data_IF_136757985347
#
_entry.id   IF_136757985347
#
_cell.length_a   1.000
_cell.length_b   1.000
_cell.length_c   1.000
_cell.angle_alpha   90.00
_cell.angle_beta   90.00
_cell.angle_gamma   90.00
#
_symmetry.space_group_name_H-M   'P 1'
#
loop_
_entity.id
_entity.type
_entity.pdbx_description
1 polymer ?
#
# COMPACT_ATOMS: atom_id res chain seq x y z
N UNK A 1 -33.05 -2.96 7.60
CA UNK A 1 -31.95 -1.53 7.15
C UNK A 1 -30.77 -2.02 7.22
N UNK A 2 -30.28 -2.54 6.63
CA UNK A 2 -28.55 -2.70 6.78
C UNK A 2 -28.01 -1.09 6.15
N UNK A 3 -27.39 -0.41 7.17
CA UNK A 3 -26.29 0.32 6.60
C UNK A 3 -25.24 -0.50 6.05
N UNK A 4 -25.04 -0.21 4.38
CA UNK A 4 -23.85 -0.55 4.21
C UNK A 4 -23.09 0.39 4.56
N UNK A 5 -21.90 0.16 5.72
CA UNK A 5 -20.72 1.16 5.76
C UNK A 5 -19.96 0.74 4.61
N UNK A 6 -19.82 1.23 3.49
CA UNK A 6 -18.93 1.25 2.33
C UNK A 6 -17.86 2.42 3.02
N UNK A 7 -17.61 1.98 4.17
CA UNK A 7 -16.07 2.95 4.83
C UNK A 7 -15.38 2.42 3.64
N UNK A 8 -14.46 3.42 3.02
CA UNK A 8 -13.20 3.27 2.25
C UNK A 8 -12.22 2.40 2.60
N UNK A 9 -11.95 1.69 2.55
CA UNK A 9 -11.19 0.60 3.59
C UNK A 9 -9.80 1.96 3.05
N UNK A 10 -8.77 1.82 3.95
CA UNK A 10 -7.20 2.54 4.31
C UNK A 10 -6.46 2.19 3.74
N UNK A 11 -7.01 0.73 3.15
CA UNK A 11 -6.17 -0.24 1.99
C UNK A 11 -5.25 0.97 0.78
N UNK A 12 -6.58 1.51 0.37
CA UNK A 12 -6.49 2.18 -0.83
C UNK A 12 -5.27 3.70 -0.67
N UNK A 13 -5.81 4.11 0.49
CA UNK A 13 -5.08 5.06 1.10
C UNK A 13 -3.40 5.19 1.59
N UNK A 14 -3.49 3.98 2.26
CA UNK A 14 -1.92 3.39 1.97
C UNK A 14 -1.02 2.96 1.23
N UNK A 15 -1.85 2.72 -0.22
CA UNK A 15 -1.35 1.75 -1.10
C UNK A 15 -0.70 3.80 -2.00
N UNK A 16 -1.47 4.46 -2.00
CA UNK A 16 -1.10 5.62 -2.21
C UNK A 16 -0.37 6.68 -1.36
N UNK A 17 -0.32 6.38 -0.02
CA UNK A 17 0.65 7.43 0.39
C UNK A 17 1.88 6.63 0.34
N UNK A 18 2.11 5.30 -0.10
CA UNK A 18 3.54 4.30 0.08
C UNK A 18 3.41 4.71 -1.27
N UNK A 19 2.85 4.73 -2.00
CA UNK A 19 3.04 5.26 -3.52
C UNK A 19 4.44 6.52 -3.45
N UNK A 20 4.16 7.20 -3.06
CA UNK A 20 4.64 8.76 -2.65
C UNK A 20 6.33 8.34 -2.82
N UNK A 21 6.82 7.82 -2.38
CA UNK A 21 8.70 8.04 -2.54
C UNK A 21 9.05 6.86 -3.82
N UNK A 22 8.30 6.38 -4.02
CA UNK A 22 8.65 5.70 -5.78
C UNK A 22 8.03 6.65 -7.06
N UNK A 23 7.78 7.53 -7.21
CA UNK A 23 6.77 8.41 -7.58
C UNK A 23 8.70 9.16 -8.81
N UNK A 24 9.89 8.60 -8.53
CA UNK A 24 10.55 9.31 -9.47
C UNK A 24 10.54 8.49 -10.72
N UNK A 25 9.62 7.84 -10.56
CA UNK A 25 9.52 6.34 -11.91
C UNK A 25 8.68 7.10 -13.16
N UNK A 26 8.60 8.22 -13.35
CA UNK A 26 7.64 8.80 -14.17
C UNK A 26 6.43 9.07 -14.13
N UNK A 27 5.83 8.15 -13.76
CA UNK A 27 4.30 7.47 -13.68
C UNK A 27 3.68 8.73 -13.23
N UNK A 28 2.62 9.31 -14.05
CA UNK A 28 1.39 10.17 -13.46
C UNK A 28 0.43 8.80 -12.95
N UNK A 29 -0.13 9.15 -11.18
CA UNK A 29 -0.99 7.99 -10.86
C UNK A 29 -2.47 8.96 -11.24
N UNK A 30 -3.18 8.67 -12.04
CA UNK A 30 -4.84 8.88 -12.28
C UNK A 30 -5.25 7.84 -11.53
N UNK A 31 -5.63 8.23 -10.38
CA UNK A 31 -6.77 7.79 -9.50
C UNK A 31 -8.04 7.80 -10.34
N UNK A 32 -8.53 6.90 -10.56
CA UNK A 32 -10.30 7.12 -10.94
C UNK A 32 -10.87 7.57 -9.81
N UNK A 33 -11.31 8.82 -10.32
CA UNK A 33 -12.12 10.05 -9.27
C UNK A 33 -13.23 9.31 -8.75
N UNK A 34 -13.95 8.70 -10.08
CA UNK A 34 -15.24 8.63 -9.74
C UNK A 34 -15.86 7.06 -8.96
N UNK A 35 -14.94 6.69 -8.34
CA UNK A 35 -15.33 5.71 -6.97
C UNK A 35 -14.79 5.96 -5.52
N UNK A 36 -15.06 7.52 -5.28
CA UNK A 36 -14.52 7.59 -3.86
C UNK A 36 -15.85 8.91 -3.26
N UNK A 37 -16.22 8.13 -1.90
CA UNK A 37 -17.70 8.82 -1.47
C UNK A 37 -17.08 8.86 0.34
N UNK A 38 -16.23 9.53 0.37
CA UNK A 38 -15.36 10.55 1.23
C UNK A 38 -14.43 11.32 1.53
N UNK A 39 -15.28 12.93 1.79
CA UNK A 39 -14.51 14.12 1.47
C UNK A 39 -13.36 14.24 2.01
N UNK A 40 -12.78 13.76 3.04
CA UNK A 40 -11.96 14.32 3.55
C UNK A 40 -10.40 13.32 3.18
N UNK A 41 -10.88 12.19 2.83
CA UNK A 41 -9.69 11.10 2.48
C UNK A 41 -9.51 11.59 1.17
N UNK A 42 -10.75 11.96 0.25
CA UNK A 42 -10.64 12.39 -1.09
C UNK A 42 -9.74 13.80 -1.58
N UNK A 43 -10.22 14.85 -0.36
CA UNK A 43 -9.24 15.69 0.20
C UNK A 43 -7.70 15.44 0.06
N UNK A 44 -7.51 15.03 1.09
CA UNK A 44 -6.38 14.64 1.47
C UNK A 44 -5.44 13.58 0.02
N UNK A 45 -6.09 12.54 -0.72
CA UNK A 45 -5.91 12.41 -1.58
C UNK A 45 -5.99 12.96 -2.99
N UNK A 46 -6.51 13.36 -3.47
CA UNK A 46 -6.63 14.95 -4.04
C UNK A 46 -5.28 15.91 -3.96
N UNK A 47 -5.04 16.49 -2.49
CA UNK A 47 -4.12 17.06 -2.00
C UNK A 47 -2.90 16.46 -2.73
N UNK A 48 -2.75 14.48 -2.01
CA UNK A 48 -1.56 14.34 -2.78
C UNK A 48 -0.96 13.94 -4.17
N UNK A 49 -2.12 13.77 -5.71
CA UNK A 49 -2.15 14.08 -6.59
C UNK A 49 -1.61 15.56 -6.80
N UNK A 50 -2.06 16.58 -6.54
CA UNK A 50 -1.82 17.55 -6.43
C UNK A 50 -0.19 18.16 -6.36
N UNK A 51 0.04 17.28 -4.91
CA UNK A 51 1.70 17.11 -4.98
C UNK A 51 2.79 16.19 -5.57
N UNK A 52 2.22 15.49 -6.24
CA UNK A 52 2.68 15.19 -7.33
C UNK A 52 3.09 15.53 -8.91
N UNK A 53 2.41 16.71 -8.52
CA UNK A 53 2.48 18.07 -9.98
C UNK A 53 3.57 19.03 -9.20
N UNK A 54 3.92 18.67 -7.77
CA UNK A 54 5.28 19.58 -7.72
C UNK A 54 6.07 19.19 -7.79
N UNK A 55 7.17 19.65 -8.31
CA UNK A 55 8.76 19.26 -8.98
C UNK A 55 9.43 19.10 -7.85
N UNK A 56 9.27 19.80 -6.10
CA UNK A 56 10.06 19.43 -5.01
C UNK A 56 10.04 18.33 -5.03
N UNK A 57 10.39 17.51 -4.54
CA UNK A 57 10.80 15.71 -3.93
C UNK A 57 11.00 16.21 -2.43
N UNK A 58 11.72 17.16 -2.13
CA UNK A 58 11.83 17.87 -0.47
C UNK A 58 10.53 18.05 0.09
N UNK A 59 9.58 18.57 -0.57
CA UNK A 59 8.21 19.48 0.07
C UNK A 59 7.00 17.91 -0.05
N UNK A 60 7.30 17.18 -1.08
CA UNK A 60 6.54 15.61 -1.36
C UNK A 60 7.43 14.96 0.21
N UNK A 61 8.22 14.91 0.29
CA UNK A 61 8.69 13.58 1.36
C UNK A 61 8.59 14.25 2.91
N UNK A 62 8.20 16.05 3.24
CA UNK A 62 7.63 16.35 4.21
C UNK A 62 6.70 16.24 4.42
N UNK A 63 5.58 16.25 3.80
CA UNK A 63 4.42 16.19 3.57
C UNK A 63 4.07 14.61 4.21
N UNK A 64 4.16 13.62 2.95
CA UNK A 64 4.24 12.35 3.72
C UNK A 64 4.57 11.94 4.76
N UNK A 65 5.73 12.21 5.38
CA UNK A 65 6.15 12.35 6.75
C UNK A 65 5.30 13.00 8.17
N UNK A 66 4.71 14.05 7.31
CA UNK A 66 3.98 14.53 8.22
C UNK A 66 2.60 13.75 8.65
N UNK A 67 1.73 13.24 7.21
CA UNK A 67 0.80 12.08 7.04
C UNK A 67 1.09 10.81 7.93
N UNK A 68 2.06 10.57 7.42
CA UNK A 68 2.62 9.34 8.31
C UNK A 68 2.91 9.38 9.59
N UNK A 69 3.26 10.70 9.99
CA UNK A 69 2.90 10.90 11.56
C UNK A 69 1.85 10.97 12.29
N UNK A 70 1.09 11.89 11.14
CA UNK A 70 0.05 12.26 11.62
C UNK A 70 -0.85 10.50 12.08
N UNK A 71 -1.20 10.02 11.17
CA UNK A 71 -1.86 8.68 11.40
C UNK A 71 -0.84 7.45 11.76
N UNK A 72 0.43 7.52 12.00
CA UNK A 72 0.92 7.14 13.20
C UNK A 72 0.39 7.41 14.31
N UNK A 73 -0.59 8.09 14.99
CA UNK A 73 -0.50 9.11 16.32
C UNK A 73 -2.19 8.30 16.20
N UNK A 74 -2.67 7.29 17.40
CA UNK A 74 -4.30 7.35 17.51
C UNK A 74 -4.78 8.44 18.32
N UNK A 75 -4.07 9.37 19.11
CA UNK A 75 -5.06 10.10 19.86
C UNK A 75 -5.56 11.39 18.66
N UNK A 76 -4.32 11.70 17.54
CA UNK A 76 -4.65 12.20 16.60
C UNK A 76 -5.59 12.04 15.57
N UNK A 77 -5.33 11.39 14.73
CA UNK A 77 -5.75 10.33 14.12
C UNK A 77 -7.30 9.32 14.21
N UNK A 78 -7.40 9.68 15.74
CA UNK A 78 -8.50 8.29 15.76
C UNK A 78 -9.28 6.99 15.14
N UNK A 79 -10.38 7.02 14.30
CA UNK A 79 -10.52 5.85 13.65
C UNK A 79 -9.67 5.66 12.09
N UNK A 80 -8.78 7.02 11.57
CA UNK A 80 -7.43 6.96 10.95
C UNK A 80 -6.46 6.38 11.14
N UNK A 81 -6.24 6.10 12.32
CA UNK A 81 -4.71 5.55 12.82
C UNK A 81 -4.10 4.15 12.08
N UNK A 82 -3.00 4.01 11.70
CA UNK A 82 -2.52 2.89 10.74
C UNK A 82 -1.59 2.19 11.86
N UNK A 83 -2.81 1.08 12.36
CA UNK A 83 -2.35 0.02 13.27
C UNK A 83 -2.28 -1.25 12.45
N UNK A 84 -1.34 -2.07 13.01
CA UNK A 84 -0.88 -3.39 12.22
C UNK A 84 -2.21 -4.26 11.48
N UNK A 85 -3.23 -4.06 11.55
CA UNK A 85 -4.28 -4.79 11.03
C UNK A 85 -4.34 -4.08 9.76
N UNK A 86 -4.66 -2.83 9.33
CA UNK A 86 -4.55 -1.88 8.58
C UNK A 86 -3.43 -2.08 7.52
N UNK A 87 -2.15 -2.03 7.81
CA UNK A 87 -1.29 -2.38 7.53
C UNK A 87 -1.28 -4.15 6.92
N UNK A 88 -1.74 -5.14 7.71
CA UNK A 88 -2.08 -6.36 6.97
C UNK A 88 -2.72 -6.68 5.44
N UNK A 89 -4.23 -5.76 5.66
CA UNK A 89 -5.29 -5.29 4.78
C UNK A 89 -4.23 -4.70 3.63
N UNK A 90 -3.72 -3.51 3.91
CA UNK A 90 -2.79 -3.16 2.77
C UNK A 90 -1.66 -4.70 1.92
N UNK A 91 -1.42 -4.79 2.54
CA UNK A 91 -0.49 -5.85 1.97
C UNK A 91 -1.24 -7.21 1.52
N UNK A 92 -2.17 -7.49 2.03
CA UNK A 92 -2.90 -8.59 1.19
C UNK A 92 -3.61 -8.15 -0.04
N UNK A 93 -4.09 -6.80 0.07
CA UNK A 93 -4.63 -5.97 -1.34
C UNK A 93 -3.30 -5.66 -2.28
N UNK A 94 -1.82 -5.59 -1.76
CA UNK A 94 -0.88 -5.65 -2.81
C UNK A 94 -0.22 -7.26 -3.09
N UNK A 95 -0.31 -8.08 -2.23
CA UNK A 95 -0.03 -9.15 -2.67
C UNK A 95 -1.49 -9.84 -4.13
N UNK A 96 -2.47 -9.38 -3.55
CA UNK A 96 -3.62 -10.52 -4.37
C UNK A 96 -3.73 -9.52 -5.87
N UNK A 97 -3.20 -8.25 -5.88
CA UNK A 97 -2.45 -7.34 -7.42
C UNK A 97 -1.43 -8.23 -7.77
N UNK A 98 -0.45 -8.41 -7.01
CA UNK A 98 0.78 -9.36 -7.83
C UNK A 98 0.34 -10.39 -8.71
N UNK A 99 -0.45 -11.26 -7.45
CA UNK A 99 -0.37 -12.41 -8.17
C UNK A 99 -1.98 -12.41 -8.97
N UNK A 100 -2.38 -11.14 -9.43
CA UNK A 100 -3.71 -11.13 -10.11
C UNK A 100 -3.40 -10.94 -11.62
N UNK A 101 -3.65 -12.15 -12.25
CA UNK A 101 -2.71 -12.05 -13.85
C UNK A 101 -3.84 -11.59 -14.25
N UNK A 102 -4.73 -10.28 -14.11
CA UNK A 102 -5.25 -9.73 -14.88
C UNK A 102 -4.83 -8.44 -15.92
N UNK A 103 -5.42 -8.25 -16.94
CA UNK A 103 -4.64 -7.14 -17.52
C UNK A 103 -4.65 -5.99 -17.50
N UNK A 104 -6.23 -5.66 -16.95
CA UNK A 104 -6.77 -4.27 -16.57
C UNK A 104 -6.01 -3.29 -16.02
N UNK A 105 -5.32 -3.19 -15.11
CA UNK A 105 -4.49 -2.68 -14.45
C UNK A 105 -2.64 -2.27 -14.30
N UNK A 106 -2.17 -2.92 -15.28
CA UNK A 106 -0.92 -3.91 -15.34
C UNK A 106 0.33 -2.73 -14.98
N UNK A 107 -0.06 -1.32 -15.58
CA UNK A 107 1.33 -0.51 -15.41
C UNK A 107 1.13 0.64 -14.38
N UNK A 108 0.06 0.70 -13.66
CA UNK A 108 0.17 1.75 -12.64
C UNK A 108 -0.03 1.23 -10.87
N UNK A 109 -0.18 0.11 -11.04
CA UNK A 109 -1.37 -0.42 -10.02
C UNK A 109 0.04 -1.65 -9.10
N UNK A 110 0.57 -2.42 -10.30
CA UNK A 110 1.92 -3.08 -9.91
C UNK A 110 2.91 -2.43 -9.78
N UNK A 111 3.77 -2.23 -10.24
CA UNK A 111 4.92 -1.54 -9.65
C UNK A 111 4.60 -0.34 -8.50
N UNK A 112 4.02 0.06 -7.86
CA UNK A 112 3.75 0.75 -6.54
C UNK A 112 3.06 -0.72 -5.79
N UNK A 113 2.65 -1.43 -5.83
CA UNK A 113 2.54 -2.67 -5.16
C UNK A 113 3.60 -3.68 -5.07
N UNK A 114 4.55 -3.34 -5.70
CA UNK A 114 5.95 -4.21 -5.85
C UNK A 114 6.44 -3.27 -4.63
N UNK A 115 6.97 -2.42 -5.13
CA UNK A 115 7.86 -1.04 -3.91
C UNK A 115 7.22 -0.88 -3.27
N UNK A 116 6.14 -0.80 -2.90
CA UNK A 116 5.67 -1.16 -0.99
C UNK A 116 5.13 -2.09 -0.42
N UNK A 117 4.99 -2.94 -0.73
CA UNK A 117 4.98 -4.20 -0.18
C UNK A 117 5.81 -5.07 1.04
N UNK A 118 7.19 -4.25 1.12
CA UNK A 118 7.92 -4.42 2.49
C UNK A 118 7.84 -3.94 3.26
N UNK A 119 7.39 -2.42 3.15
CA UNK A 119 6.98 -1.58 4.05
C UNK A 119 5.32 -1.92 5.18
N UNK A 120 4.45 -2.50 4.14
CA UNK A 120 3.29 -3.04 4.59
C UNK A 120 3.68 -3.96 5.78
N UNK A 121 4.41 -5.00 4.92
CA UNK A 121 4.46 -6.29 5.55
C UNK A 121 5.57 -6.20 6.97
N UNK A 122 6.50 -4.77 7.04
CA UNK A 122 7.10 -4.75 8.31
C UNK A 122 6.25 -4.23 9.40
N UNK A 123 5.09 -3.62 9.13
CA UNK A 123 4.09 -3.36 9.77
C UNK A 123 2.76 -4.07 10.61
N UNK A 124 2.84 -5.45 9.28
CA UNK A 124 1.10 -6.23 9.41
C UNK A 124 1.86 -6.93 10.52
N UNK A 125 0.22 -7.34 10.92
CA UNK A 125 -0.11 -8.50 11.89
C UNK A 125 -0.20 -9.45 11.13
N UNK A 126 0.08 -11.05 11.70
CA UNK A 126 0.24 -12.08 11.69
C UNK A 126 -1.07 -12.61 11.16
N UNK A 127 -2.15 -11.72 10.87
CA UNK A 127 -3.24 -12.71 9.82
C UNK A 127 -3.41 -13.92 9.15
N UNK A 128 -3.69 -14.89 9.56
CA UNK A 128 -3.77 -16.19 8.81
C UNK A 128 -4.07 -16.39 7.11
N UNK A 129 -4.93 -14.97 6.87
CA UNK A 129 -4.96 -15.05 5.48
C UNK A 129 -3.83 -14.38 4.85
N UNK A 130 -3.45 -13.68 5.67
CA UNK A 130 -1.98 -12.83 4.95
C UNK A 130 -0.51 -14.14 5.10
N UNK A 131 -0.72 -14.58 6.07
CA UNK A 131 0.58 -15.50 5.71
C UNK A 131 0.49 -16.93 4.79
N UNK A 132 -1.22 -17.34 4.55
CA UNK A 132 -1.66 -17.98 3.42
C UNK A 132 -1.31 -17.31 2.44
N UNK A 133 -1.65 -16.89 1.95
CA UNK A 133 -1.08 -15.22 0.84
C UNK A 133 0.08 -15.46 0.51
N UNK A 134 0.87 -14.79 1.69
CA UNK A 134 2.56 -14.70 1.68
C UNK A 134 3.51 -15.66 0.89
N UNK A 135 2.82 -17.17 1.21
CA UNK A 135 3.45 -18.49 1.40
C UNK A 135 3.07 -18.86 0.04
N UNK A 136 1.94 -18.80 -0.66
CA UNK A 136 1.87 -18.83 -2.12
C UNK A 136 3.01 -18.22 -2.73
N UNK A 137 3.57 -17.63 -2.73
CA UNK A 137 4.54 -16.37 -3.60
C UNK A 137 5.48 -16.83 -3.98
N UNK A 138 5.29 -18.00 -5.08
CA UNK A 138 6.82 -18.12 -6.08
C UNK A 138 6.99 -17.53 -7.24
N UNK A 139 6.07 -16.58 -7.73
CA UNK A 139 6.28 -15.80 -8.76
C UNK A 139 5.11 -14.48 -9.11
N UNK A 140 5.70 -13.45 -9.04
CA UNK A 140 5.00 -12.84 -9.45
C UNK A 140 3.92 -12.39 -11.20
N UNK A 141 4.43 -13.33 -11.61
CA UNK A 141 3.93 -13.41 -13.35
C UNK A 141 5.18 -12.53 -14.04
N UNK A 142 4.94 -12.59 -15.61
CA UNK A 142 5.75 -12.46 -16.38
C UNK A 142 6.20 -10.60 -15.87
N UNK A 143 5.59 -9.81 -15.22
CA UNK A 143 6.11 -8.10 -15.36
C UNK A 143 6.61 -8.39 -14.29
N UNK A 144 7.40 -9.39 -12.94
CA UNK A 144 8.62 -9.26 -12.37
C UNK A 144 9.65 -8.92 -13.03
N UNK A 145 10.12 -9.31 -14.30
CA UNK A 145 11.39 -9.12 -14.99
C UNK A 145 11.87 -7.70 -15.37
N UNK A 146 10.00 -7.16 -15.30
CA UNK A 146 10.41 -5.34 -15.79
C UNK A 146 10.93 -4.64 -14.37
N UNK A 147 11.17 -5.34 -13.52
CA UNK A 147 11.41 -4.74 -12.15
C UNK A 147 12.12 -5.64 -11.01
N UNK A 148 13.40 -5.88 -12.03
CA UNK A 148 13.99 -6.82 -10.96
C UNK A 148 13.86 -6.32 -9.49
N UNK A 149 14.77 -5.00 -9.38
CA UNK A 149 15.08 -4.88 -7.86
C UNK A 149 14.09 -4.58 -6.97
N UNK A 150 12.98 -4.00 -7.53
CA UNK A 150 11.83 -3.75 -6.87
C UNK A 150 11.09 -5.73 -6.43
N UNK A 151 11.19 -6.30 -7.80
CA UNK A 151 11.14 -7.83 -7.05
C UNK A 151 11.63 -8.67 -5.99
N UNK A 152 12.63 -8.19 -6.21
CA UNK A 152 13.58 -8.70 -5.23
C UNK A 152 13.52 -8.43 -3.36
N UNK A 153 13.50 -6.95 -3.69
CA UNK A 153 13.14 -6.49 -1.72
C UNK A 153 11.16 -6.96 -2.08
N UNK A 154 10.83 -7.34 -2.46
CA UNK A 154 9.11 -7.57 -2.42
C UNK A 154 9.61 -9.37 -1.74
N UNK A 155 10.14 -9.74 -2.55
CA UNK A 155 10.41 -10.89 -2.02
C UNK A 155 11.01 -11.43 -0.99
N UNK A 156 12.35 -10.43 -0.84
CA UNK A 156 12.83 -10.26 0.81
C UNK A 156 12.11 -9.91 2.03
N UNK A 157 11.09 -8.94 1.64
CA UNK A 157 10.19 -8.38 2.98
C UNK A 157 8.97 -9.48 3.03
N UNK A 158 8.74 -10.33 2.03
CA UNK A 158 8.24 -11.76 2.83
C UNK A 158 8.65 -12.72 2.91
N UNK A 159 9.78 -12.59 2.67
CA UNK A 159 10.69 -13.92 4.18
C UNK A 159 10.63 -13.14 5.04
N UNK A 160 11.29 -11.84 4.96
CA UNK A 160 11.07 -11.29 6.69
C UNK A 160 9.85 -11.40 7.88
N UNK A 161 8.99 -11.34 7.07
CA UNK A 161 7.35 -10.82 7.29
C UNK A 161 7.20 -12.62 8.19
N UNK A 162 7.22 -13.48 7.05
CA UNK A 162 6.92 -15.11 7.32
C UNK A 162 7.90 -15.40 8.52
N UNK A 163 9.25 -15.27 8.57
CA UNK A 163 9.96 -15.54 9.80
C UNK A 163 9.61 -14.51 10.64
N UNK A 164 9.25 -13.17 10.98
CA UNK A 164 8.64 -12.71 11.98
C UNK A 164 7.41 -13.70 12.95
N UNK A 165 6.57 -13.22 11.94
CA UNK A 165 5.21 -13.97 12.66
C UNK A 165 5.13 -15.59 12.78
N UNK A 166 6.38 -16.63 12.50
CA UNK A 166 6.03 -17.92 12.70
C UNK A 166 6.99 -18.06 14.01
N UNK A 167 8.58 -17.10 14.34
CA UNK A 167 8.41 -16.93 15.69
C UNK A 167 7.62 -16.57 17.07
N UNK A 168 6.06 -15.84 16.63
CA UNK A 168 5.79 -15.16 17.21
C UNK A 168 4.13 -16.31 17.61
N UNK A 169 4.35 -17.49 16.91
CA UNK A 169 3.27 -18.67 17.09
C UNK A 169 3.92 -19.81 17.68
N UNK A 170 5.15 -20.29 18.38
CA UNK A 170 5.74 -21.12 18.84
C UNK A 170 6.00 -20.62 20.11
#
# INVERSE_FOLDING_TARGET
>A
MQYVDAYYSNEHLLLSLAALPNLDLGYHIWLRVDEMETDMARLQLTSLNNLVGVRSTTLRNRYRQMLVNFLGDPERSGCYFLDSAKYARASMCALKRLLSRQPVDLYTNFPLALANLPYFLERSDGSRELVELAQCEADFGPLEKDYPGCTKRAKEGISKYLARVSVSQG
#
